data_IF_237042506623
#
_entry.id   IF_237042506623
#
_cell.length_a   1.000
_cell.length_b   1.000
_cell.length_c   1.000
_cell.angle_alpha   90.00
_cell.angle_beta   90.00
_cell.angle_gamma   90.00
#
_symmetry.space_group_name_H-M   'P 1'
#
loop_
_entity.id
_entity.type
_entity.pdbx_description
1 polymer ?
#
# COMPACT_ATOMS: atom_id res chain seq x y z
N UNK A 1 -13.02 -14.97 7.59
CA UNK A 1 -12.97 -13.66 6.25
C UNK A 1 -13.61 -14.93 5.46
N UNK A 2 -14.82 -14.45 4.86
CA UNK A 2 -15.31 -15.60 3.71
C UNK A 2 -14.47 -15.10 2.55
N UNK A 3 -13.35 -16.16 2.60
CA UNK A 3 -13.24 -16.15 1.06
C UNK A 3 -14.21 -16.42 -0.10
N UNK A 4 -13.72 -15.26 -1.19
CA UNK A 4 -14.62 -15.31 -2.40
C UNK A 4 -14.36 -16.46 -3.09
N UNK A 5 -14.65 -17.15 -3.45
CA UNK A 5 -14.29 -18.36 -4.37
C UNK A 5 -13.97 -17.86 -5.80
N UNK A 6 -12.74 -17.77 -6.08
CA UNK A 6 -12.33 -17.40 -7.23
C UNK A 6 -11.66 -18.64 -8.28
N UNK A 7 -12.02 -18.45 -9.22
CA UNK A 7 -11.94 -19.27 -10.28
C UNK A 7 -11.01 -18.81 -11.21
N UNK A 8 -10.52 -20.16 -11.94
CA UNK A 8 -8.80 -19.57 -12.37
C UNK A 8 -8.65 -18.53 -13.32
N UNK A 9 -10.29 -18.48 -14.30
CA UNK A 9 -10.19 -17.59 -14.88
C UNK A 9 -10.68 -16.14 -14.41
N UNK A 10 -10.75 -15.82 -13.34
CA UNK A 10 -10.82 -14.81 -12.19
C UNK A 10 -9.97 -14.26 -11.74
N UNK A 11 -8.83 -15.33 -11.44
CA UNK A 11 -7.76 -15.59 -11.14
C UNK A 11 -7.08 -14.38 -12.32
N UNK A 12 -6.55 -14.87 -13.37
CA UNK A 12 -6.56 -14.58 -14.13
C UNK A 12 -6.17 -13.03 -14.88
N UNK A 13 -7.93 -12.69 -15.13
CA UNK A 13 -8.43 -11.61 -14.68
C UNK A 13 -7.74 -10.51 -13.86
N UNK A 14 -7.82 -11.02 -12.41
CA UNK A 14 -7.29 -10.37 -11.58
C UNK A 14 -5.34 -10.00 -11.73
N UNK A 15 -4.92 -11.02 -11.89
CA UNK A 15 -3.58 -11.04 -12.44
C UNK A 15 -3.07 -10.03 -13.53
N UNK A 16 -3.82 -10.01 -14.92
CA UNK A 16 -3.79 -8.96 -15.44
C UNK A 16 -4.36 -7.10 -15.45
N UNK A 17 -5.04 -7.12 -14.39
CA UNK A 17 -5.97 -5.85 -14.25
C UNK A 17 -4.68 -5.09 -12.80
N UNK A 18 -3.93 -6.35 -11.91
CA UNK A 18 -3.50 -5.82 -11.05
C UNK A 18 -1.94 -5.03 -12.05
N UNK A 19 -1.61 -5.43 -13.14
CA UNK A 19 -0.67 -5.32 -13.94
C UNK A 19 -1.12 -3.69 -15.09
N UNK A 20 -2.06 -4.03 -15.63
CA UNK A 20 -2.57 -2.42 -16.28
C UNK A 20 -4.20 -2.86 -16.39
N UNK A 21 -4.32 -1.72 -15.51
CA UNK A 21 -5.79 -1.25 -15.13
C UNK A 21 -6.87 -0.67 -16.28
N UNK A 22 -5.74 -0.70 -17.27
CA UNK A 22 -6.58 0.25 -18.61
C UNK A 22 -6.81 -0.49 -19.86
N UNK A 23 -6.70 -1.69 -19.54
CA UNK A 23 -6.89 -2.87 -20.75
C UNK A 23 -8.16 -2.55 -20.82
N UNK A 24 -8.59 -2.05 -22.04
CA UNK A 24 -10.21 -2.50 -22.74
C UNK A 24 -10.70 -4.24 -22.30
N UNK A 25 -11.98 -4.02 -21.98
CA UNK A 25 -12.20 -5.58 -22.56
C UNK A 25 -12.46 -6.35 -23.24
N UNK A 26 -12.02 -6.08 -24.58
CA UNK A 26 -11.83 -6.60 -25.55
C UNK A 26 -10.38 -7.67 -25.53
N UNK A 27 -9.28 -6.72 -24.77
CA UNK A 27 -7.99 -6.99 -24.63
C UNK A 27 -7.93 -7.56 -23.72
N UNK A 28 -8.57 -7.57 -22.72
CA UNK A 28 -8.58 -8.29 -21.21
C UNK A 28 -8.68 -9.80 -21.84
N UNK A 29 -10.33 -9.64 -22.14
CA UNK A 29 -10.56 -11.12 -22.46
C UNK A 29 -9.73 -11.64 -23.44
N UNK A 30 -8.89 -10.87 -24.62
CA UNK A 30 -8.22 -12.08 -25.50
C UNK A 30 -7.08 -12.56 -24.62
N UNK A 31 -6.32 -11.69 -23.71
CA UNK A 31 -5.32 -12.23 -22.81
C UNK A 31 -5.47 -13.46 -22.23
N UNK A 32 -7.25 -13.42 -21.11
CA UNK A 32 -7.43 -14.44 -20.32
C UNK A 32 -7.87 -15.63 -21.21
N UNK A 33 -8.35 -15.56 -22.44
CA UNK A 33 -8.61 -16.76 -23.43
C UNK A 33 -10.20 -16.86 -23.51
N UNK A 34 -11.12 -15.48 -23.25
CA UNK A 34 -11.94 -15.53 -22.83
C UNK A 34 -12.67 -14.71 -23.97
N UNK A 35 -14.06 -15.09 -23.97
CA UNK A 35 -14.61 -14.03 -25.11
C UNK A 35 -15.54 -13.15 -24.27
N UNK A 36 -15.35 -11.35 -24.83
CA UNK A 36 -15.81 -10.38 -24.25
C UNK A 36 -16.79 -10.43 -22.79
N UNK A 37 -18.01 -10.98 -23.10
CA UNK A 37 -18.88 -10.67 -22.44
C UNK A 37 -18.71 -11.82 -21.34
N UNK A 38 -18.51 -13.02 -20.61
CA UNK A 38 -17.35 -13.31 -19.61
C UNK A 38 -16.46 -12.73 -18.81
N UNK A 39 -16.00 -11.94 -19.71
CA UNK A 39 -14.66 -11.09 -19.22
C UNK A 39 -15.52 -10.43 -18.52
N UNK A 40 -16.38 -9.55 -18.99
CA UNK A 40 -16.76 -8.18 -18.43
C UNK A 40 -17.67 -8.41 -17.26
N UNK A 41 -18.38 -9.50 -17.06
CA UNK A 41 -19.26 -10.22 -16.15
C UNK A 41 -18.21 -10.43 -14.79
N UNK A 42 -17.19 -11.37 -15.09
CA UNK A 42 -16.06 -11.42 -13.81
C UNK A 42 -15.69 -10.32 -13.21
N UNK A 43 -15.37 -9.08 -14.13
CA UNK A 43 -14.44 -7.93 -13.61
C UNK A 43 -15.98 -7.25 -12.47
N UNK A 44 -16.96 -6.88 -13.20
CA UNK A 44 -17.91 -6.40 -12.42
C UNK A 44 -17.98 -7.66 -11.11
N UNK A 45 -18.23 -8.69 -11.42
CA UNK A 45 -18.36 -9.53 -10.29
C UNK A 45 -17.29 -9.20 -9.16
N UNK A 46 -15.94 -9.15 -9.28
CA UNK A 46 -14.76 -8.63 -8.75
C UNK A 46 -14.75 -7.88 -8.12
N UNK A 47 -15.36 -6.50 -8.83
CA UNK A 47 -15.83 -5.03 -8.09
C UNK A 47 -16.91 -5.10 -6.82
N UNK A 48 -17.81 -5.76 -7.18
CA UNK A 48 -18.58 -5.64 -6.51
C UNK A 48 -18.66 -6.55 -5.23
N UNK A 49 -17.58 -7.94 -5.31
CA UNK A 49 -17.67 -8.34 -4.26
C UNK A 49 -16.69 -7.74 -3.34
N UNK A 50 -15.80 -6.85 -3.99
CA UNK A 50 -14.62 -5.93 -2.89
C UNK A 50 -13.60 -6.59 -3.14
N UNK A 51 -12.89 -7.49 -4.31
CA UNK A 51 -12.00 -8.32 -4.49
C UNK A 51 -11.28 -6.56 -5.08
N UNK A 52 -11.23 -6.45 -6.42
CA UNK A 52 -11.13 -4.92 -6.74
C UNK A 52 -11.59 -3.89 -6.55
N UNK A 53 -10.94 -3.38 -5.10
CA UNK A 53 -10.95 -1.85 -4.68
C UNK A 53 -11.07 -0.94 -5.22
N UNK A 54 -9.96 -0.91 -6.45
CA UNK A 54 -10.02 0.34 -6.91
C UNK A 54 -8.61 0.64 -8.10
N UNK A 55 -8.69 1.31 -8.98
CA UNK A 55 -7.83 1.74 -9.70
C UNK A 55 -7.35 2.93 -9.59
N UNK A 56 -5.73 2.64 -9.95
CA UNK A 56 -5.33 4.07 -9.47
C UNK A 56 -3.70 4.67 -10.41
N UNK A 57 -3.40 5.59 -11.00
CA UNK A 57 -2.30 5.94 -11.76
C UNK A 57 -0.97 6.41 -10.95
N UNK A 58 -0.40 5.24 -11.41
CA UNK A 58 1.33 5.62 -10.66
C UNK A 58 1.94 6.65 -11.17
N UNK A 59 2.25 7.48 -10.11
CA UNK A 59 3.61 8.17 -10.87
C UNK A 59 5.14 8.23 -10.20
N UNK A 60 5.56 8.60 -11.12
CA UNK A 60 6.81 8.88 -10.88
C UNK A 60 7.77 9.31 -9.89
N UNK A 61 8.06 8.92 -8.82
CA UNK A 61 8.15 9.87 -7.40
C UNK A 61 9.38 11.42 -7.89
N UNK A 62 10.47 10.58 -8.15
CA UNK A 62 11.35 11.52 -8.87
C UNK A 62 11.07 12.60 -9.66
N UNK A 63 10.00 12.34 -10.52
CA UNK A 63 9.70 13.33 -11.68
C UNK A 63 8.95 14.26 -10.82
N UNK A 64 8.42 14.14 -9.53
CA UNK A 64 7.95 14.90 -8.77
C UNK A 64 8.16 15.88 -7.76
N UNK A 65 9.95 15.41 -7.90
CA UNK A 65 10.81 15.92 -6.74
C UNK A 65 11.11 15.45 -5.15
N UNK A 66 10.50 13.93 -5.28
CA UNK A 66 10.26 13.36 -4.26
C UNK A 66 11.51 11.65 -4.14
N UNK A 67 12.46 12.23 -3.84
CA UNK A 67 14.10 11.99 -3.97
C UNK A 67 13.88 10.64 -3.08
N UNK A 68 13.47 11.35 -1.81
CA UNK A 68 14.04 10.34 -0.45
C UNK A 68 12.74 9.22 -0.12
N UNK A 69 13.58 8.69 0.39
CA UNK A 69 12.54 7.05 1.55
C UNK A 69 12.94 6.93 2.31
N UNK A 70 11.91 7.03 3.43
CA UNK A 70 12.34 6.97 4.62
C UNK A 70 11.53 5.89 5.38
N UNK A 71 12.27 5.33 6.36
CA UNK A 71 11.46 3.70 6.98
C UNK A 71 11.60 4.62 8.39
N UNK A 72 10.38 4.80 9.09
CA UNK A 72 10.25 5.82 10.48
C UNK A 72 9.89 4.50 11.67
N UNK A 73 10.89 3.64 12.13
CA UNK A 73 10.35 3.27 13.72
C UNK A 73 10.23 3.88 14.49
N UNK A 74 8.88 3.99 15.46
CA UNK A 74 8.67 4.49 16.45
C UNK A 74 8.16 3.60 17.44
N UNK A 75 8.54 4.01 18.77
CA UNK A 75 8.40 3.67 19.92
C UNK A 75 7.13 4.39 20.46
N UNK A 76 6.20 3.96 21.25
CA UNK A 76 5.75 4.81 22.59
C UNK A 76 5.95 4.38 23.76
N UNK A 77 5.74 5.28 24.61
CA UNK A 77 5.50 5.21 26.22
C UNK A 77 4.67 3.97 26.57
N UNK A 78 3.38 4.00 26.07
CA UNK A 78 2.69 3.36 26.50
C UNK A 78 1.98 2.69 25.36
N UNK A 79 1.64 1.44 25.24
CA UNK A 79 0.85 0.38 24.44
C UNK A 79 -0.65 0.43 24.56
N UNK A 80 -0.91 1.21 25.48
CA UNK A 80 -2.79 0.77 25.91
C UNK A 80 -3.26 1.19 24.51
N UNK A 81 -4.65 0.98 24.23
CA UNK A 81 -5.33 1.55 22.97
C UNK A 81 -6.19 3.33 22.74
N UNK A 82 -5.68 3.79 23.76
CA UNK A 82 -5.99 4.89 23.63
C UNK A 82 -4.62 5.52 22.99
N UNK A 83 -3.52 5.15 23.39
CA UNK A 83 -1.80 5.70 23.10
C UNK A 83 -1.79 4.94 21.51
N UNK A 84 -1.89 4.17 21.16
CA UNK A 84 -2.31 3.57 20.35
C UNK A 84 -2.81 4.32 18.63
N UNK A 85 -4.41 5.00 19.33
CA UNK A 85 -5.54 4.99 18.39
C UNK A 85 -4.90 6.90 18.52
N UNK A 86 -4.07 7.78 19.38
CA UNK A 86 -3.81 9.06 18.81
C UNK A 86 -2.73 8.60 17.95
N UNK A 87 -1.90 7.70 18.42
CA UNK A 87 -0.72 7.65 17.32
C UNK A 87 -1.61 7.89 15.95
N UNK A 88 -1.84 6.51 15.78
CA UNK A 88 -2.51 6.11 14.41
C UNK A 88 -3.15 7.18 13.69
N UNK A 89 -4.43 7.85 14.63
CA UNK A 89 -5.14 9.29 13.80
C UNK A 89 -4.02 10.42 13.11
N UNK A 90 -2.82 10.72 14.06
CA UNK A 90 -1.91 11.81 14.44
C UNK A 90 -1.00 11.21 12.94
N UNK A 91 -0.43 10.26 12.08
CA UNK A 91 -0.47 9.58 11.10
C UNK A 91 -1.23 9.75 9.64
N UNK A 92 -2.26 9.31 10.16
CA UNK A 92 -3.44 8.95 8.78
C UNK A 92 -3.38 10.13 8.02
N UNK A 93 -3.08 11.28 8.99
CA UNK A 93 -3.78 12.61 8.27
C UNK A 93 -2.62 13.09 7.17
N UNK A 94 -0.95 12.66 7.13
CA UNK A 94 -0.01 12.87 7.03
C UNK A 94 0.20 12.29 5.22
N UNK A 95 0.04 13.26 4.02
CA UNK A 95 -0.06 12.86 3.55
C UNK A 95 1.40 12.18 2.56
N UNK A 96 2.47 12.26 3.29
CA UNK A 96 4.14 12.13 2.93
C UNK A 96 4.36 10.43 3.56
N UNK A 97 3.15 10.24 4.55
CA UNK A 97 3.57 8.70 5.07
C UNK A 97 2.38 7.90 4.04
N UNK A 98 3.25 7.25 3.51
CA UNK A 98 2.95 5.96 2.14
C UNK A 98 2.51 4.74 2.92
N UNK A 99 2.76 4.39 4.08
CA UNK A 99 2.55 3.52 5.05
C UNK A 99 2.73 3.43 6.38
N UNK A 100 2.01 2.65 7.20
CA UNK A 100 2.08 2.65 8.78
C UNK A 100 1.83 1.41 8.96
N UNK A 101 1.89 0.55 9.58
CA UNK A 101 2.24 -0.48 10.37
C UNK A 101 2.78 -0.70 11.83
N UNK A 102 1.36 -1.24 12.41
CA UNK A 102 1.55 -1.59 13.79
C UNK A 102 2.38 -3.20 13.64
N UNK A 103 3.87 -3.18 14.65
CA UNK A 103 4.22 -4.18 14.52
C UNK A 103 4.44 -4.89 16.18
N UNK A 104 4.81 -6.23 15.62
CA UNK A 104 5.31 -6.97 17.32
C UNK A 104 6.72 -7.04 17.40
N UNK A 105 7.72 -6.29 17.14
CA UNK A 105 9.16 -6.35 17.12
C UNK A 105 9.46 -5.25 18.13
N UNK A 106 10.45 -4.56 17.89
CA UNK A 106 11.14 -3.65 18.97
C UNK A 106 10.52 -2.38 18.83
N UNK A 107 10.08 -2.06 17.60
CA UNK A 107 8.75 -0.77 17.85
C UNK A 107 7.68 -1.25 17.40
N UNK A 108 6.79 0.10 18.10
CA UNK A 108 5.57 -0.11 17.76
C UNK A 108 4.78 0.13 16.47
N UNK A 109 5.44 1.09 15.94
CA UNK A 109 4.97 1.10 14.81
C UNK A 109 5.86 1.54 14.03
N UNK A 110 6.50 0.84 11.77
CA UNK A 110 6.76 1.13 10.97
C UNK A 110 6.42 1.98 10.07
N UNK A 111 6.52 3.07 9.35
CA UNK A 111 5.83 4.08 8.48
C UNK A 111 7.00 3.59 7.32
N UNK A 112 6.45 4.11 6.20
CA UNK A 112 7.34 4.04 5.01
C UNK A 112 6.64 5.65 4.39
N UNK A 113 8.02 7.13 5.03
CA UNK A 113 7.95 8.26 4.18
C UNK A 113 8.57 8.67 3.22
N UNK A 114 7.85 9.16 1.84
CA UNK A 114 7.98 9.83 0.66
C UNK A 114 8.21 11.54 0.69
N UNK A 115 9.62 12.10 0.71
CA UNK A 115 9.26 13.52 0.77
C UNK A 115 11.12 14.25 -0.03
N UNK A 116 10.73 14.95 -0.13
CA UNK A 116 11.46 15.91 -1.28
C UNK A 116 13.18 15.48 -0.85
N UNK A 117 13.67 16.33 0.59
CA UNK A 117 15.25 16.06 0.65
C UNK A 117 14.80 15.73 2.34
N UNK A 118 16.08 15.92 2.72
CA UNK A 118 16.78 15.76 4.36
C UNK A 118 15.48 16.71 5.13
N UNK A 119 15.94 17.79 4.31
CA UNK A 119 15.34 19.50 5.48
C UNK A 119 13.85 19.14 5.22
N UNK A 120 13.21 18.71 4.41
CA UNK A 120 11.84 18.50 4.72
C UNK A 120 11.54 17.32 5.74
N UNK A 121 11.88 16.25 5.61
CA UNK A 121 12.15 15.37 6.92
C UNK A 121 12.47 15.64 8.28
N UNK A 122 13.31 16.39 8.28
CA UNK A 122 14.21 17.21 9.51
C UNK A 122 12.44 17.85 10.20
N UNK A 123 12.31 18.55 9.42
CA UNK A 123 10.79 19.49 9.14
C UNK A 123 9.45 18.27 10.06
N UNK A 124 9.26 17.42 9.38
CA UNK A 124 8.09 16.43 9.30
C UNK A 124 8.52 15.62 11.05
N UNK A 125 9.76 15.47 11.50
CA UNK A 125 10.53 14.88 12.10
C UNK A 125 10.66 16.16 13.73
N UNK A 126 10.25 17.35 13.59
CA UNK A 126 10.41 18.10 14.53
C UNK A 126 9.03 18.65 14.88
N UNK A 127 8.28 18.64 13.95
CA UNK A 127 6.92 19.69 13.66
C UNK A 127 5.91 18.70 13.89
N UNK A 128 5.88 17.25 13.74
CA UNK A 128 4.92 16.44 13.84
C UNK A 128 5.33 14.94 14.61
N UNK A 129 6.22 14.33 14.46
CA UNK A 129 6.37 13.08 14.82
C UNK A 129 6.85 13.41 16.25
N UNK A 130 7.30 14.05 16.82
CA UNK A 130 8.21 14.10 17.98
C UNK A 130 7.04 14.90 18.69
N UNK A 131 5.92 15.50 17.96
CA UNK A 131 4.91 16.70 18.71
C UNK A 131 3.81 15.14 19.15
N UNK A 132 3.78 13.97 18.43
CA UNK A 132 2.72 13.48 18.29
C UNK A 132 2.67 12.89 20.66
N UNK A 133 1.95 13.24 21.06
CA UNK A 133 1.66 12.14 22.50
C UNK A 133 1.95 10.75 22.60
N UNK A 134 3.10 10.21 23.63
CA UNK A 134 2.79 9.85 24.43
C UNK A 134 3.92 8.79 22.88
N UNK A 135 5.01 9.71 22.35
CA UNK A 135 6.28 8.75 21.52
C UNK A 135 7.28 9.09 22.25
N UNK A 136 7.86 7.75 22.35
CA UNK A 136 9.15 7.37 23.50
C UNK A 136 10.57 7.82 22.48
N UNK A 137 10.25 6.92 21.33
CA UNK A 137 11.54 7.04 20.18
C UNK A 137 10.66 6.90 18.84
N UNK A 138 12.35 7.73 18.18
CA UNK A 138 12.08 7.66 16.86
C UNK A 138 13.30 7.06 16.00
N UNK A 139 13.52 6.06 15.32
CA UNK A 139 14.90 5.73 14.88
C UNK A 139 14.66 6.11 13.21
N UNK A 140 15.42 6.54 12.13
CA UNK A 140 14.85 6.41 11.04
C UNK A 140 16.20 5.77 10.23
N UNK A 141 15.60 5.04 8.85
CA UNK A 141 16.72 4.86 7.83
C UNK A 141 16.16 5.24 6.97
N UNK A 142 17.00 5.82 6.26
CA UNK A 142 16.96 6.52 4.56
C UNK A 142 17.66 5.17 3.71
N UNK A 143 16.60 5.10 2.76
CA UNK A 143 16.88 4.38 1.64
C UNK A 143 18.10 4.31 0.46
N UNK A 144 19.08 3.78 0.51
CA UNK A 144 19.87 4.47 -0.76
C UNK A 144 19.62 4.15 -2.28
N UNK A 145 18.33 2.77 -2.44
CA UNK A 145 17.97 2.97 -3.55
C UNK A 145 16.53 1.78 -3.16
N UNK A 146 15.72 2.00 -4.30
CA UNK A 146 14.45 0.85 -4.42
C UNK A 146 14.93 0.08 -5.48
N UNK A 147 14.88 -1.09 -4.45
CA UNK A 147 15.41 -2.45 -5.66
C UNK A 147 13.63 -2.78 -5.94
N UNK A 148 12.85 -2.95 -5.67
CA UNK A 148 11.40 -3.25 -5.86
C UNK A 148 10.86 -2.75 -5.58
N UNK A 149 9.35 -2.46 -6.69
CA UNK A 149 8.34 -1.50 -5.94
C UNK A 149 7.23 -2.21 -7.37
N UNK A 150 5.73 -2.70 -6.58
CA UNK A 150 4.91 -3.45 -6.78
C UNK A 150 3.59 -3.29 -6.02
N UNK A 151 2.63 -2.82 -6.88
CA UNK A 151 1.16 -2.76 -5.67
C UNK A 151 0.36 -4.55 -6.25
N UNK A 152 0.76 -4.93 -7.07
CA UNK A 152 0.30 -5.92 -7.34
C UNK A 152 0.62 -7.08 -6.16
N UNK A 153 -0.32 -7.64 -6.05
CA UNK A 153 -0.28 -9.17 -4.43
C UNK A 153 -0.19 -9.90 -5.37
N UNK A 154 0.44 -11.11 -4.61
CA UNK A 154 1.16 -12.19 -4.87
C UNK A 154 -0.33 -13.36 -4.65
N UNK A 155 -0.96 -13.67 -5.98
CA UNK A 155 -2.22 -14.69 -5.91
C UNK A 155 -2.17 -16.00 -6.69
N UNK A 156 -0.67 -16.75 -6.74
CA UNK A 156 -0.54 -17.86 -6.91
C UNK A 156 -0.72 -19.22 -6.10
N UNK A 157 -0.82 -18.09 -4.01
CA UNK A 157 -1.27 -19.19 -3.44
C UNK A 157 -3.27 -19.77 -2.81
N UNK A 158 -4.03 -19.04 -4.21
CA UNK A 158 -5.55 -19.31 -4.60
C UNK A 158 -5.33 -20.57 -5.39
N UNK A 159 -4.65 -20.61 -6.54
CA UNK A 159 -4.65 -21.43 -7.97
C UNK A 159 -4.59 -22.99 -6.60
N UNK A 160 -5.89 -23.63 -6.88
CA UNK A 160 -6.04 -25.02 -6.34
C UNK A 160 -5.08 -25.59 -7.48
N UNK A 161 -3.90 -26.53 -6.89
CA UNK A 161 -3.53 -27.40 -7.72
C UNK A 161 -4.30 -28.79 -8.05
#
# INVERSE_FOLDING_TARGET
MSHVGLDEASLRILDELQQNAELSNAELAERVGLSASPCWRRVVDLKQSGVLRGSVSLVDPLKLGLAVNVFVHVTLKQQDKDSLEVFTRAIAMRPEVMECYLMSGEADFMLRVVIEDLIKYQTLLLECLTQIPGVASIRSSFALSQVKYTTALPTGHLCKR
#
